data_IF_390415630674
#
_entry.id   IF_390415630674
#
_cell.length_a   1.000
_cell.length_b   1.000
_cell.length_c   1.000
_cell.angle_alpha   90.00
_cell.angle_beta   90.00
_cell.angle_gamma   90.00
#
_symmetry.space_group_name_H-M   'P 1'
#
loop_
_entity.id
_entity.type
_entity.pdbx_description
1 polymer ?
#
# COMPACT_ATOMS: atom_id res chain seq x y z
N UNK A 1 19.94 6.76 13.58
CA UNK A 1 18.85 6.81 13.67
C UNK A 1 18.33 5.74 12.45
N UNK A 2 18.05 4.56 12.86
CA UNK A 2 17.58 3.16 11.92
C UNK A 2 16.16 3.50 11.58
N UNK A 3 15.77 4.15 10.83
CA UNK A 3 14.46 4.12 10.03
C UNK A 3 13.99 2.83 10.14
N UNK A 4 13.65 1.98 10.06
CA UNK A 4 13.14 0.50 9.56
C UNK A 4 11.63 0.69 9.31
N UNK A 5 11.87 0.79 7.74
CA UNK A 5 11.07 1.09 6.75
C UNK A 5 10.67 -0.64 7.00
N UNK A 6 9.74 -0.93 8.21
CA UNK A 6 8.75 -2.39 8.56
C UNK A 6 8.30 -2.81 7.11
N UNK A 7 8.09 -2.00 6.07
CA UNK A 7 7.56 -2.56 4.49
C UNK A 7 8.13 -1.64 3.54
N UNK A 8 8.77 -2.48 2.98
CA UNK A 8 9.06 -1.84 0.90
C UNK A 8 7.78 -1.99 0.67
N UNK A 9 7.09 -1.27 0.26
CA UNK A 9 6.02 -0.95 -1.15
C UNK A 9 6.50 -0.48 -2.12
N UNK A 10 6.22 -1.63 -3.40
CA UNK A 10 6.09 -1.31 -4.61
C UNK A 10 5.32 -0.38 -5.80
N UNK A 11 5.62 0.38 -6.46
CA UNK A 11 3.98 0.91 -7.29
C UNK A 11 3.24 -0.57 -7.77
N UNK A 12 3.71 -1.78 -8.06
CA UNK A 12 2.89 -2.89 -8.74
C UNK A 12 2.25 -3.52 -7.11
N UNK A 13 2.19 -2.82 -5.93
CA UNK A 13 1.73 -3.67 -4.90
C UNK A 13 0.11 -3.19 -4.57
N UNK A 14 -0.37 -3.84 -4.49
CA UNK A 14 -1.79 -3.60 -3.82
C UNK A 14 -2.28 -3.91 -2.45
N UNK A 15 -2.69 -2.67 -2.26
CA UNK A 15 -3.22 -2.71 -0.33
C UNK A 15 -4.79 -2.62 -0.49
N UNK A 16 -5.21 -3.40 0.19
CA UNK A 16 -6.30 -3.74 0.60
C UNK A 16 -6.74 -3.10 2.34
N UNK A 17 -7.07 -2.20 2.39
CA UNK A 17 -7.84 -0.81 3.68
C UNK A 17 -8.60 -0.92 3.90
N UNK A 18 -9.60 -1.66 5.19
CA UNK A 18 -11.07 -1.95 5.50
C UNK A 18 -11.26 -2.46 4.49
N UNK A 19 -10.77 -3.53 3.51
CA UNK A 19 -11.89 -4.25 2.24
C UNK A 19 -11.74 -3.11 1.33
N UNK A 20 -11.44 -2.09 0.73
CA UNK A 20 -11.07 -1.63 -0.40
C UNK A 20 -9.40 -1.41 -0.77
N UNK A 21 -9.77 -2.14 -2.28
CA UNK A 21 -8.09 -2.41 -2.96
C UNK A 21 -7.82 -0.62 -3.09
N UNK A 22 -6.00 -0.48 -2.96
CA UNK A 22 -5.20 0.56 -3.25
C UNK A 22 -4.00 0.20 -4.12
N UNK A 23 -3.56 1.60 -4.85
CA UNK A 23 -2.08 1.07 -5.73
C UNK A 23 -1.63 1.94 -4.75
N UNK A 24 -0.08 1.52 -4.63
CA UNK A 24 0.91 2.34 -3.98
C UNK A 24 1.37 3.06 -5.08
N UNK A 25 1.35 4.36 -4.31
CA UNK A 25 2.08 5.72 -5.35
C UNK A 25 3.18 6.53 -4.92
N UNK A 26 3.72 6.28 -3.40
CA UNK A 26 4.63 6.96 -2.85
C UNK A 26 4.62 6.72 -1.72
N UNK A 27 5.76 7.34 -0.92
CA UNK A 27 5.92 8.06 -0.14
C UNK A 27 5.59 9.88 0.69
N UNK A 28 5.14 10.23 1.60
CA UNK A 28 5.16 11.45 1.76
C UNK A 28 6.13 11.30 2.92
N UNK A 29 6.31 12.97 3.16
CA UNK A 29 7.30 12.79 4.74
C UNK A 29 6.70 12.58 5.92
N UNK A 30 5.41 12.17 6.58
CA UNK A 30 4.67 11.44 7.44
C UNK A 30 4.10 10.22 7.30
N UNK A 31 3.82 9.85 6.18
CA UNK A 31 2.81 8.46 5.30
C UNK A 31 3.27 8.14 4.13
N UNK A 32 2.31 6.94 3.60
CA UNK A 32 2.76 6.43 2.07
C UNK A 32 1.10 6.98 1.61
N UNK A 33 1.39 7.08 0.39
CA UNK A 33 0.05 7.55 -0.49
C UNK A 33 -0.19 6.63 -1.58
N UNK A 34 -1.66 6.63 -1.95
CA UNK A 34 -2.01 5.28 -2.43
C UNK A 34 -3.24 6.08 -3.23
N UNK A 35 -3.87 5.50 -4.06
CA UNK A 35 -4.95 5.43 -5.11
C UNK A 35 -6.16 4.20 -4.84
N UNK A 36 -7.04 4.33 -5.05
CA UNK A 36 -7.95 3.52 -4.99
C UNK A 36 -7.77 2.50 -6.16
N UNK A 37 -8.20 1.48 -6.23
CA UNK A 37 -7.96 0.70 -7.79
C UNK A 37 -10.10 0.42 -8.20
N UNK A 38 -10.27 1.17 -9.11
CA UNK A 38 -11.79 0.73 -9.40
C UNK A 38 -11.81 2.15 -9.72
N UNK A 39 -13.43 2.64 -10.03
CA UNK A 39 -14.61 3.63 -10.20
C UNK A 39 -14.83 4.48 -9.05
N UNK A 40 -14.39 4.30 -8.10
CA UNK A 40 -14.41 4.94 -6.80
C UNK A 40 -13.56 6.28 -7.11
N UNK A 41 -14.20 7.41 -7.42
CA UNK A 41 -13.47 8.24 -7.48
C UNK A 41 -11.97 8.85 -7.02
N UNK A 42 -11.19 9.31 -7.90
CA UNK A 42 -9.83 9.76 -7.90
C UNK A 42 -9.54 10.78 -6.82
N UNK A 43 -9.63 10.19 -5.75
CA UNK A 43 -9.23 10.74 -4.27
C UNK A 43 -7.56 10.09 -4.30
N UNK A 44 -7.27 10.53 -3.89
CA UNK A 44 -5.91 10.28 -3.17
C UNK A 44 -5.86 9.49 -1.70
N UNK A 45 -5.74 8.99 -1.40
CA UNK A 45 -5.64 8.26 0.02
C UNK A 45 -4.46 8.21 0.87
N UNK A 46 -3.55 9.19 1.22
CA UNK A 46 -2.68 9.52 2.50
C UNK A 46 -3.21 9.10 3.60
N UNK A 47 -2.40 7.62 4.08
CA UNK A 47 -1.92 6.98 5.34
C UNK A 47 -0.95 7.05 6.23
N UNK A 48 -1.40 7.84 7.66
CA UNK A 48 0.36 8.19 8.10
C UNK A 48 1.16 6.76 8.52
N UNK A 49 1.74 6.85 8.82
CA UNK A 49 3.02 5.79 9.33
C UNK A 49 2.68 5.11 10.46
N UNK A 50 1.76 6.40 11.66
CA UNK A 50 1.13 5.91 12.92
C UNK A 50 -0.20 5.22 12.64
N UNK A 51 -0.50 4.97 11.47
CA UNK A 51 -1.92 4.64 10.94
C UNK A 51 -1.21 3.26 10.53
N UNK A 52 -0.83 3.27 9.62
CA UNK A 52 -0.17 2.34 9.01
C UNK A 52 -0.33 1.28 10.15
N UNK A 53 0.98 1.53 11.49
CA UNK A 53 1.30 0.95 12.21
C UNK A 53 0.08 0.36 12.98
N UNK A 54 -0.96 1.32 13.48
CA UNK A 54 -2.12 0.71 14.20
C UNK A 54 -2.45 -0.75 13.39
N UNK A 55 -2.82 -0.56 11.98
CA UNK A 55 -3.64 -1.61 10.78
C UNK A 55 -2.79 -2.57 11.46
N UNK A 56 -1.29 -2.51 11.17
CA UNK A 56 -0.63 -3.45 11.39
C UNK A 56 -1.12 -4.66 12.44
N UNK A 57 -1.04 -4.12 13.33
CA UNK A 57 -1.26 -4.45 15.25
C UNK A 57 -3.30 -5.21 14.50
N UNK A 58 -3.92 -4.77 13.72
CA UNK A 58 -5.32 -5.33 13.55
C UNK A 58 -5.54 -6.37 12.56
N UNK A 59 -5.39 -7.77 13.22
CA UNK A 59 -5.63 -8.47 11.74
C UNK A 59 -6.52 -8.62 10.77
N UNK A 60 -6.81 -8.36 9.49
CA UNK A 60 -7.55 -7.97 8.39
C UNK A 60 -7.84 -7.05 8.36
N UNK A 61 -7.32 -5.90 8.59
CA UNK A 61 -7.44 -4.62 8.50
C UNK A 61 -6.73 -3.74 7.06
N UNK A 62 -5.25 -4.70 7.28
CA UNK A 62 -4.77 -4.31 6.27
C UNK A 62 -3.89 -5.56 5.52
N UNK A 63 -4.41 -6.08 4.32
CA UNK A 63 -3.60 -7.05 3.68
C UNK A 63 -2.92 -6.18 2.36
N UNK A 64 -1.82 -7.00 2.15
CA UNK A 64 -0.86 -6.53 1.10
C UNK A 64 -0.93 -7.70 -0.26
N UNK A 65 -1.01 -7.27 -1.19
CA UNK A 65 -1.09 -7.75 -2.16
C UNK A 65 0.14 -7.66 -2.99
N UNK A 66 1.17 -8.80 -3.18
CA UNK A 66 2.04 -8.45 -4.01
C UNK A 66 2.50 -9.11 -4.88
N UNK A 67 1.18 -8.69 -6.12
CA UNK A 67 2.00 -9.22 -7.30
C UNK A 67 2.84 -9.03 -7.88
N UNK A 68 3.45 -10.09 -7.55
CA UNK A 68 4.70 -10.77 -8.59
C UNK A 68 4.45 -10.83 -9.82
N UNK A 69 4.21 -9.45 -10.56
CA UNK A 69 4.12 -9.46 -11.68
C UNK A 69 5.58 -10.59 -12.49
N UNK A 70 5.38 -11.75 -12.65
CA UNK A 70 6.22 -12.36 -12.94
C UNK A 70 6.39 -12.37 -14.55
N UNK A 71 6.61 -11.18 -15.04
CA UNK A 71 7.42 -11.08 -16.54
C UNK A 71 7.63 -11.95 -17.11
N UNK A 72 6.51 -12.81 -17.75
CA UNK A 72 6.65 -14.02 -18.51
C UNK A 72 7.96 -13.50 -19.53
N UNK A 73 8.85 -13.19 -20.02
CA UNK A 73 10.27 -13.25 -20.68
C UNK A 73 9.96 -14.38 -21.41
N UNK A 74 8.90 -14.72 -21.90
CA UNK A 74 8.97 -15.39 -23.41
C UNK A 74 9.68 -14.85 -24.18
N UNK A 75 10.74 -15.57 -24.15
CA UNK A 75 12.05 -15.29 -25.50
C UNK A 75 11.22 -15.22 -26.78
#
# INVERSE_FOLDING_TARGET
MTSVNILEFTPADLVTIDGVAHRYLGQSQDGLIFAPVGDERSHLTEILNSQIMAMLTQPGRLSIDREHFKRGRRK
#
